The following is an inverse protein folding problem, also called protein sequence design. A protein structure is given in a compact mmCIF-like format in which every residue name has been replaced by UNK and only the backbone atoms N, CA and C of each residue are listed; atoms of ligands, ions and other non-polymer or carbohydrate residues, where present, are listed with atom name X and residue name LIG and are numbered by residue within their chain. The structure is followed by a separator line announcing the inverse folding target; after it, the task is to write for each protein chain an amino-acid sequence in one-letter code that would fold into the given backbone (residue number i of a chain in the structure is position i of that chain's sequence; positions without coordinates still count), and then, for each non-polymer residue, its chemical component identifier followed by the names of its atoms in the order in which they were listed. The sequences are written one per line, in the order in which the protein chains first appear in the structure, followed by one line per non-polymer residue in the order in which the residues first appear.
data_IF_317671913344
#
_entry.id   IF_317671913344
#
_cell.length_a   1.000
_cell.length_b   1.000
_cell.length_c   1.000
_cell.angle_alpha   90.00
_cell.angle_beta   90.00
_cell.angle_gamma   90.00
#
_symmetry.space_group_name_H-M   'P 1'
#
loop_
_entity.id
_entity.type
_entity.pdbx_description
1 polymer ?
#
# COMPACT_ATOMS: atom_id res chain seq x y z
N UNK A 1 5.80 9.69 10.84
CA UNK A 1 7.14 8.77 10.20
C UNK A 1 7.89 8.38 10.77
N UNK A 2 8.93 9.19 11.56
CA UNK A 2 9.94 9.03 12.30
C UNK A 2 10.03 8.10 13.50
N UNK A 3 8.79 8.08 14.70
CA UNK A 3 8.49 7.45 16.09
C UNK A 3 8.06 5.93 15.08
N UNK A 4 7.75 6.10 14.12
CA UNK A 4 7.19 4.81 13.53
C UNK A 4 8.26 3.97 12.73
N UNK A 5 9.36 4.72 12.40
CA UNK A 5 10.35 3.82 11.72
C UNK A 5 10.17 3.84 10.19
N UNK A 6 9.06 4.56 9.62
CA UNK A 6 8.75 4.19 8.29
C UNK A 6 10.31 4.68 6.95
N UNK A 7 11.35 5.14 7.58
CA UNK A 7 12.50 5.53 6.62
C UNK A 7 13.43 4.37 6.66
N UNK A 8 13.20 3.05 7.87
CA UNK A 8 13.91 2.83 7.81
C UNK A 8 13.66 1.59 6.77
N UNK A 9 14.30 1.80 5.80
CA UNK A 9 14.47 0.42 4.43
C UNK A 9 14.95 -1.03 4.37
N UNK A 10 15.26 -2.05 3.51
CA UNK A 10 15.91 -2.95 3.98
C UNK A 10 17.33 -2.87 3.55
N UNK A 11 18.36 -4.15 3.71
CA UNK A 11 19.62 -4.30 3.38
C UNK A 11 19.84 -4.44 1.98
N UNK A 12 18.88 -4.61 1.17
CA UNK A 12 18.99 -5.36 -0.39
C UNK A 12 17.84 -3.82 -0.67
N UNK A 13 18.38 -3.84 -1.92
CA UNK A 13 17.35 -2.32 -2.61
C UNK A 13 17.24 -2.73 -4.35
N UNK A 14 15.97 -2.65 -4.54
CA UNK A 14 15.85 -2.58 -6.39
C UNK A 14 16.45 -1.39 -6.84
N UNK A 15 16.96 -1.31 -8.04
CA UNK A 15 17.72 -0.49 -9.01
C UNK A 15 16.75 0.58 -8.66
N UNK A 16 15.14 0.63 -9.17
CA UNK A 16 14.46 1.61 -9.56
C UNK A 16 14.01 2.23 -8.41
N UNK A 17 14.62 2.00 -7.22
CA UNK A 17 14.00 2.21 -5.69
C UNK A 17 15.11 2.95 -5.34
N UNK A 18 16.29 3.09 -5.69
CA UNK A 18 17.58 3.85 -5.07
C UNK A 18 17.08 5.79 -5.19
N UNK A 19 16.29 5.83 -6.51
CA UNK A 19 15.95 7.53 -6.61
C UNK A 19 15.11 7.43 -5.21
N UNK A 20 15.09 6.70 -4.22
CA UNK A 20 13.85 7.12 -3.01
C UNK A 20 15.02 7.14 -1.82
N UNK A 21 15.96 6.80 -1.94
CA UNK A 21 17.24 6.07 -1.04
C UNK A 21 17.28 7.33 -0.94
N UNK A 22 18.10 8.03 0.55
CA UNK A 22 18.50 9.05 0.81
C UNK A 22 20.32 8.99 1.42
N UNK A 23 20.49 7.46 1.59
CA UNK A 23 21.70 7.02 2.65
C UNK A 23 21.83 5.52 3.06
N UNK A 24 22.73 4.97 2.76
CA UNK A 24 22.84 3.57 3.50
C UNK A 24 23.62 3.97 4.32
N UNK A 25 23.46 2.86 5.67
CA UNK A 25 23.68 3.16 6.71
C UNK A 25 24.97 2.24 7.18
N UNK A 26 25.89 2.20 8.22
CA UNK A 26 27.00 1.01 8.14
C UNK A 26 26.58 -0.32 8.37
N UNK A 27 25.69 -0.38 8.96
CA UNK A 27 24.87 -1.43 9.32
C UNK A 27 24.25 -2.06 7.92
N UNK A 28 24.45 -1.20 6.95
CA UNK A 28 23.87 -1.95 5.60
C UNK A 28 22.60 -1.65 5.67
N UNK A 29 21.82 -1.02 6.40
CA UNK A 29 20.22 -1.04 6.22
C UNK A 29 20.50 0.91 5.27
N UNK A 30 19.28 0.87 4.32
CA UNK A 30 18.99 1.88 3.50
C UNK A 30 17.88 2.65 4.03
N UNK A 31 18.08 4.16 4.55
CA UNK A 31 17.64 5.31 4.75
C UNK A 31 16.83 5.68 3.60
N UNK A 32 15.25 5.85 3.92
CA UNK A 32 14.71 6.47 2.70
C UNK A 32 14.47 7.71 3.13
N UNK A 33 14.40 8.51 2.02
CA UNK A 33 14.12 10.12 1.82
C UNK A 33 12.65 9.97 1.92
N UNK A 34 12.24 10.94 3.31
CA UNK A 34 11.16 11.02 3.98
C UNK A 34 10.09 12.08 3.02
N UNK A 35 11.30 12.86 2.88
CA UNK A 35 10.61 14.69 1.53
C UNK A 35 9.97 13.75 0.17
N UNK A 36 11.01 12.97 -0.35
CA UNK A 36 10.22 12.16 -1.37
C UNK A 36 9.41 11.25 -0.75
N UNK A 37 9.30 10.80 -0.14
CA UNK A 37 8.32 10.02 0.36
C UNK A 37 6.77 11.03 0.56
N UNK A 38 6.65 11.77 1.41
CA UNK A 38 5.93 12.72 1.20
C UNK A 38 5.21 13.27 0.06
N UNK A 39 6.03 13.75 -0.91
CA UNK A 39 5.56 14.19 -2.26
C UNK A 39 5.13 13.04 -2.67
N UNK A 40 5.04 11.29 -3.27
CA UNK A 40 4.46 9.91 -2.99
C UNK A 40 3.02 9.95 -2.66
N UNK A 41 3.08 10.30 -1.47
CA UNK A 41 1.87 10.64 -0.68
C UNK A 41 1.00 11.14 -0.86
N UNK A 42 1.36 12.50 -1.32
CA UNK A 42 -0.06 13.92 -1.56
C UNK A 42 -0.10 13.48 -3.49
N UNK A 43 0.59 12.63 -4.08
CA UNK A 43 0.12 12.32 -5.21
C UNK A 43 -0.46 10.93 -5.36
N UNK A 44 -0.39 10.04 -4.25
CA UNK A 44 -1.42 8.96 -4.16
C UNK A 44 -2.75 9.43 -3.48
N UNK A 45 -2.81 10.40 -3.03
CA UNK A 45 -3.89 11.17 -2.19
C UNK A 45 -4.95 11.67 -2.78
N UNK A 46 -4.19 12.44 -4.05
CA UNK A 46 -5.18 13.02 -4.94
C UNK A 46 -5.33 11.61 -6.15
N UNK A 47 -5.06 10.97 -6.21
CA UNK A 47 -5.36 9.72 -7.09
C UNK A 47 -6.85 8.67 -6.64
N UNK A 48 -6.38 8.68 -5.24
CA UNK A 48 -7.72 8.13 -4.24
C UNK A 48 -8.98 9.69 -4.52
N UNK A 49 -8.95 10.47 -4.41
CA UNK A 49 -9.95 11.58 -4.13
C UNK A 49 -10.30 11.37 -5.78
N UNK A 50 -9.67 11.29 -7.05
CA UNK A 50 -10.30 11.17 -7.80
C UNK A 50 -10.90 9.76 -8.28
N UNK A 51 -11.29 8.89 -7.54
CA UNK A 51 -12.54 8.20 -7.56
C UNK A 51 -13.26 8.42 -6.64
N UNK A 52 -14.53 8.65 -8.20
CA UNK A 52 -15.89 9.38 -7.41
C UNK A 52 -16.28 8.50 -6.50
N UNK A 53 -16.51 7.04 -6.98
CA UNK A 53 -17.15 5.51 -5.96
C UNK A 53 -16.35 5.36 -5.25
N UNK A 54 -16.28 5.76 -3.56
CA UNK A 54 -14.86 5.06 -3.38
C UNK A 54 -15.11 3.18 -2.76
N UNK A 55 -16.63 2.94 -2.99
CA UNK A 55 -16.79 1.24 -3.09
C UNK A 55 -15.70 0.42 -4.07
N UNK A 56 -15.75 1.41 -5.06
CA UNK A 56 -14.67 0.92 -6.49
C UNK A 56 -12.86 0.55 -6.31
N UNK A 57 -12.86 1.12 -4.96
CA UNK A 57 -11.16 0.96 -4.38
C UNK A 57 -11.46 -0.24 -3.08
N UNK A 58 -10.46 -1.41 -3.55
CA UNK A 58 -9.47 -2.74 -3.00
C UNK A 58 -8.79 -1.95 -2.26
N UNK A 59 -8.80 -2.24 -0.89
CA UNK A 59 -7.48 -2.29 -0.18
C UNK A 59 -6.61 -3.53 0.67
N UNK A 60 -5.87 -4.08 0.39
CA UNK A 60 -5.30 -5.16 0.89
C UNK A 60 -4.24 -5.64 1.32
N UNK A 61 -3.59 -6.21 2.22
CA UNK A 61 -2.75 -6.74 3.37
C UNK A 61 -2.93 -8.19 3.32
N UNK A 62 -1.98 -9.37 3.40
CA UNK A 62 -2.32 -10.24 3.97
C UNK A 62 -1.39 -11.05 5.37
N UNK A 63 -0.48 -9.85 5.18
CA UNK A 63 0.32 -10.05 6.88
C UNK A 63 -0.34 -9.90 8.12
N UNK A 64 -0.63 -10.52 9.46
CA UNK A 64 -1.11 -10.09 10.60
C UNK A 64 -1.12 -8.81 11.05
N UNK A 65 0.04 -7.95 10.71
CA UNK A 65 0.22 -6.69 11.35
C UNK A 65 0.11 -5.74 10.94
N UNK A 66 -0.88 -5.51 9.31
CA UNK A 66 -1.06 -4.64 8.55
C UNK A 66 -3.14 -4.89 8.63
N UNK A 67 -3.45 -5.86 8.77
CA UNK A 67 -4.97 -6.27 8.91
C UNK A 67 -5.68 -5.18 9.36
N UNK A 68 -5.57 -5.02 10.50
CA UNK A 68 -6.06 -3.95 11.73
C UNK A 68 -6.17 -2.20 10.67
N UNK A 69 -5.18 -2.39 10.01
CA UNK A 69 -4.92 -0.63 9.22
C UNK A 69 -5.62 -0.79 8.22
N UNK A 70 -5.35 -1.67 7.57
CA UNK A 70 -6.82 -1.93 6.28
C UNK A 70 -7.69 -1.41 6.33
N UNK A 71 -8.42 -2.46 7.54
CA UNK A 71 -9.98 -2.25 7.72
C UNK A 71 -10.38 -0.99 8.65
N UNK A 72 -9.36 -0.45 9.12
CA UNK A 72 -9.69 0.48 9.44
C UNK A 72 -9.36 2.13 8.23
N UNK A 73 -8.76 1.74 7.26
CA UNK A 73 -8.47 2.58 6.28
C UNK A 73 -9.76 2.61 5.70
N UNK A 74 -10.16 1.51 4.78
CA UNK A 74 -11.47 1.23 4.27
C UNK A 74 -12.79 1.90 5.13
N UNK A 75 -12.72 1.28 6.67
CA UNK A 75 -13.53 2.40 7.20
C UNK A 75 -13.87 3.74 6.99
N UNK A 76 -12.42 4.63 7.02
CA UNK A 76 -12.66 5.89 7.08
C UNK A 76 -12.94 6.38 5.69
N UNK A 77 -12.18 5.55 4.48
CA UNK A 77 -12.45 5.94 3.20
C UNK A 77 -14.05 5.79 2.56
N UNK A 78 -14.37 4.67 3.27
CA UNK A 78 -15.68 3.64 2.53
C UNK A 78 -15.51 2.95 1.64
N UNK A 79 -13.77 2.39 1.56
CA UNK A 79 -13.73 1.79 0.33
C UNK A 79 -13.73 0.09 0.61
N UNK A 80 -13.87 -0.73 0.07
CA UNK A 80 -13.33 -2.26 0.56
C UNK A 80 -12.03 -3.04 1.47
N UNK A 81 -12.28 -3.71 1.93
CA UNK A 81 -10.71 -4.51 2.58
C UNK A 81 -10.68 -5.96 2.09
N UNK A 82 -9.96 -6.39 1.87
CA UNK A 82 -9.31 -7.53 1.71
C UNK A 82 -8.26 -7.97 2.83
N UNK A 83 -8.90 -8.27 4.16
CA UNK A 83 -7.87 -8.58 5.41
C UNK A 83 -7.56 -9.84 5.07
N UNK A 84 -6.06 -10.34 5.43
CA UNK A 84 -5.77 -11.67 5.30
C UNK A 84 -5.49 -12.39 4.28
N UNK A 85 -5.46 -13.23 3.84
CA UNK A 85 -5.18 -14.53 2.84
C UNK A 85 -5.97 -13.80 1.55
N UNK A 86 -5.36 -13.54 -0.13
CA UNK A 86 -5.86 -13.10 -1.28
C UNK A 86 -7.01 -14.70 -1.70
N UNK A 87 -7.54 -14.47 -1.90
CA UNK A 87 -8.20 -15.61 -3.08
C UNK A 87 -7.98 -15.92 -4.14
N UNK A 88 -6.98 -16.66 -4.89
CA UNK A 88 -6.68 -16.41 -6.13
C UNK A 88 -8.23 -16.54 -7.13
N UNK A 89 -7.96 -15.64 -8.22
CA UNK A 89 -9.84 -15.20 -8.94
C UNK A 89 -10.38 -14.15 -8.54
N UNK A 90 -10.65 -13.57 -7.47
CA UNK A 90 -10.93 -12.46 -6.76
C UNK A 90 -11.43 -11.43 -7.90
N UNK A 91 -10.31 -11.28 -8.68
CA UNK A 91 -10.18 -10.00 -9.89
C UNK A 91 -10.06 -10.89 -11.39
N UNK A 92 -10.42 -11.78 -11.57
CA UNK A 92 -10.23 -12.14 -12.90
C UNK A 92 -11.40 -12.90 -13.43
N UNK A 93 -11.85 -14.22 -12.25
CA UNK A 93 -12.81 -15.34 -12.37
C UNK A 93 -14.36 -14.76 -12.45
N UNK A 94 -15.05 -14.33 -13.24
CA UNK A 94 -16.81 -13.47 -12.77
C UNK A 94 -17.35 -14.46 -12.72
N UNK A 95 -17.51 -15.84 -12.61
CA UNK A 95 -17.99 -17.14 -11.99
C UNK A 95 -17.96 -16.74 -10.63
N UNK A 96 -16.83 -16.52 -9.83
CA UNK A 96 -16.86 -16.44 -8.29
C UNK A 96 -17.65 -15.09 -7.66
N UNK A 97 -17.74 -15.74 -6.20
CA UNK A 97 -19.11 -15.40 -5.59
C UNK A 97 -18.66 -13.83 -5.35
N UNK A 98 -17.03 -14.09 -4.79
CA UNK A 98 -16.15 -12.90 -4.07
C UNK A 98 -15.64 -12.20 -5.87
N UNK A 99 -16.11 -12.15 -6.35
CA UNK A 99 -15.77 -11.70 -7.86
C UNK A 99 -15.65 -10.42 -7.98
N UNK A 100 -14.51 -9.51 -8.00
CA UNK A 100 -14.39 -7.81 -7.75
C UNK A 100 -13.89 -6.98 -8.65
N UNK A 101 -14.28 -5.39 -9.52
CA UNK A 101 -13.81 -5.14 -10.59
C UNK A 101 -12.86 -3.77 -9.89
N UNK A 102 -12.24 -3.71 -9.03
CA UNK A 102 -11.55 -2.42 -8.81
C UNK A 102 -10.94 -1.55 -9.83
N UNK A 103 -11.70 -0.20 -9.30
CA UNK A 103 -10.67 0.68 -10.55
C UNK A 103 -9.42 1.35 -9.74
N UNK A 104 -8.94 0.79 -8.44
CA UNK A 104 -7.82 1.31 -7.67
C UNK A 104 -7.63 0.25 -6.70
N UNK A 105 -6.13 -0.27 -6.78
CA UNK A 105 -5.73 -1.33 -5.50
C UNK A 105 -4.75 -0.76 -5.04
N UNK A 106 -5.13 -0.16 -3.78
CA UNK A 106 -4.25 -0.15 -2.53
C UNK A 106 -3.95 -1.70 -1.86
N UNK A 107 -2.54 -1.87 -2.10
CA UNK A 107 -1.84 -2.83 -1.53
C UNK A 107 -0.08 -2.49 -0.82
N UNK A 108 -0.31 -3.12 0.45
CA UNK A 108 1.12 -3.31 1.06
C UNK A 108 1.94 -4.58 0.08
N UNK A 109 3.25 -4.34 0.65
CA UNK A 109 4.25 -5.25 0.41
C UNK A 109 4.34 -5.87 -1.15
N UNK A 110 4.41 -5.12 -2.06
CA UNK A 110 4.10 -5.76 -3.38
C UNK A 110 5.03 -6.73 -4.04
#
# INVERSE_FOLDING_TARGET
MLAAEVHLGTKNCDFQMERYVFKRRNDGIYIINLGKTWEKLLLAARVIVAIENPQDMIVQFARPYGQRAVLKFAQYIGAQAIAGRHTPGTFTIQIQTSFSEPRLLILTDP
#
